data_IF_903708780101
#
_entry.id   IF_903708780101
#
_cell.length_a   1.000
_cell.length_b   1.000
_cell.length_c   1.000
_cell.angle_alpha   90.00
_cell.angle_beta   90.00
_cell.angle_gamma   90.00
#
_symmetry.space_group_name_H-M   'P 1'
#
loop_
_entity.id
_entity.type
_entity.pdbx_description
1 polymer ?
#
# COMPACT_ATOMS: atom_id res chain seq x y z
N UNK A 1 -36.55 62.97 -59.02
CA UNK A 1 -36.51 62.67 -57.53
C UNK A 1 -35.30 61.50 -57.33
N UNK A 2 -34.22 61.38 -56.24
CA UNK A 2 -33.23 60.24 -56.07
C UNK A 2 -32.24 60.52 -56.64
N UNK A 3 -31.63 61.60 -56.20
CA UNK A 3 -30.30 60.84 -54.81
C UNK A 3 -29.17 60.74 -55.25
N UNK A 4 -28.10 61.22 -54.97
CA UNK A 4 -26.90 60.89 -55.39
C UNK A 4 -26.24 59.93 -54.25
N UNK A 5 -25.19 59.16 -54.05
CA UNK A 5 -25.36 58.10 -53.27
C UNK A 5 -23.74 58.10 -53.34
N UNK A 6 -23.14 59.40 -52.04
CA UNK A 6 -21.57 59.43 -51.64
C UNK A 6 -20.83 58.11 -51.23
N UNK A 7 -20.03 57.64 -51.63
CA UNK A 7 -19.24 56.83 -50.63
C UNK A 7 -18.06 57.51 -49.91
N UNK A 8 -18.43 57.36 -48.04
CA UNK A 8 -17.43 57.46 -47.74
C UNK A 8 -16.46 56.06 -46.86
N UNK A 9 -15.18 56.53 -47.55
CA UNK A 9 -14.66 55.23 -46.90
C UNK A 9 -14.37 56.28 -45.48
N UNK A 10 -14.17 54.75 -44.47
CA UNK A 10 -14.23 54.77 -43.00
C UNK A 10 -12.94 53.94 -42.69
N UNK A 11 -11.87 54.84 -42.59
CA UNK A 11 -10.67 53.58 -41.88
C UNK A 11 -10.60 53.06 -40.32
N UNK A 12 -11.22 52.09 -40.05
CA UNK A 12 -11.32 51.63 -38.64
C UNK A 12 -9.68 50.95 -38.33
N UNK A 13 -9.83 52.03 -37.13
CA UNK A 13 -8.69 51.75 -35.83
C UNK A 13 -9.19 50.15 -35.36
N UNK A 14 -7.80 49.62 -35.67
CA UNK A 14 -7.97 48.23 -34.31
C UNK A 14 -7.46 48.84 -33.63
N UNK A 15 -8.43 48.30 -31.97
CA UNK A 15 -7.53 48.46 -30.82
C UNK A 15 -6.30 47.54 -30.12
N UNK A 16 -4.94 48.27 -30.11
CA UNK A 16 -3.86 47.92 -29.95
C UNK A 16 -4.08 46.56 -28.55
N UNK A 17 -3.50 45.41 -28.89
CA UNK A 17 -3.64 44.33 -27.82
C UNK A 17 -2.76 44.49 -26.76
N UNK A 18 -3.16 44.78 -25.64
CA UNK A 18 -2.17 44.49 -23.76
C UNK A 18 -1.57 43.66 -24.10
N UNK A 19 -0.23 43.80 -23.70
CA UNK A 19 0.88 42.76 -23.40
C UNK A 19 0.32 41.91 -22.54
N UNK A 20 0.62 41.06 -22.06
CA UNK A 20 0.18 40.02 -21.38
C UNK A 20 0.83 40.21 -19.62
N UNK A 21 0.47 40.71 -18.70
CA UNK A 21 1.70 40.29 -17.53
C UNK A 21 2.39 39.22 -17.57
N UNK A 22 3.62 39.70 -17.49
CA UNK A 22 4.87 38.80 -16.56
C UNK A 22 4.27 38.66 -15.50
N UNK A 23 4.64 36.61 -15.39
CA UNK A 23 4.23 36.44 -14.08
C UNK A 23 5.05 36.95 -13.21
N UNK A 24 4.18 37.21 -11.93
CA UNK A 24 5.21 37.21 -10.78
C UNK A 24 6.40 36.56 -10.40
N UNK A 25 7.64 37.05 -10.08
CA UNK A 25 8.57 36.17 -9.52
C UNK A 25 8.19 35.26 -8.84
N UNK A 26 8.68 33.88 -8.66
CA UNK A 26 8.33 32.93 -7.49
C UNK A 26 8.61 32.99 -6.20
N UNK A 27 7.52 33.43 -5.42
CA UNK A 27 8.02 33.88 -4.07
C UNK A 27 8.84 32.57 -3.70
N UNK A 28 10.19 33.14 -2.82
CA UNK A 28 11.03 31.88 -2.08
C UNK A 28 10.61 31.18 -1.33
N UNK A 29 10.12 30.27 -0.56
CA UNK A 29 9.43 28.89 0.11
C UNK A 29 7.89 28.39 -0.16
N UNK A 30 7.50 28.80 -1.08
CA UNK A 30 6.25 27.47 -1.79
C UNK A 30 6.98 26.34 -1.56
N UNK A 31 6.06 25.11 -0.82
CA UNK A 31 6.81 24.13 -0.92
C UNK A 31 6.86 23.31 -2.05
N UNK A 32 7.80 22.31 -2.46
CA UNK A 32 8.04 21.35 -3.78
C UNK A 32 6.82 20.61 -3.99
N UNK A 33 6.65 21.24 -5.77
CA UNK A 33 5.65 20.61 -6.31
C UNK A 33 5.00 19.67 -6.50
N UNK A 34 5.58 18.78 -6.24
CA UNK A 34 6.10 17.04 -6.16
C UNK A 34 5.97 16.72 -4.75
N UNK A 35 5.53 15.48 -4.47
CA UNK A 35 6.19 14.66 -3.17
C UNK A 35 6.31 13.53 -3.82
N UNK A 36 7.16 12.56 -3.12
CA UNK A 36 7.14 11.13 -3.15
C UNK A 36 6.44 10.85 -2.64
N UNK A 37 5.35 9.97 -3.38
CA UNK A 37 4.43 9.41 -3.29
C UNK A 37 3.69 7.96 -2.15
N UNK A 38 5.02 7.17 -2.57
CA UNK A 38 4.90 5.57 -2.17
C UNK A 38 6.49 5.39 -2.67
N UNK A 39 7.31 4.54 -1.91
CA UNK A 39 8.52 3.64 -2.24
C UNK A 39 8.49 2.21 -1.66
N UNK A 40 9.23 1.17 -2.85
CA UNK A 40 9.00 -0.52 -2.82
C UNK A 40 10.36 -1.05 -2.98
N UNK A 41 11.25 -0.87 -2.01
CA UNK A 41 12.86 -1.49 -1.92
C UNK A 41 12.18 -3.11 -1.62
N UNK A 42 12.09 -3.49 -2.61
CA UNK A 42 11.57 -5.21 -2.89
C UNK A 42 10.79 -5.45 -4.06
N UNK A 43 10.76 -5.01 -4.47
CA UNK A 43 9.40 -5.46 -5.32
C UNK A 43 9.68 -6.96 -6.56
N UNK A 44 8.95 -8.07 -5.78
CA UNK A 44 9.13 -8.80 -6.85
C UNK A 44 7.80 -9.29 -7.02
N UNK A 45 6.38 -8.96 -7.17
CA UNK A 45 5.38 -9.44 -7.86
C UNK A 45 4.01 -8.08 -7.94
N UNK A 46 4.67 -6.70 -7.10
CA UNK A 46 3.87 -5.79 -6.99
C UNK A 46 3.45 -4.87 -8.51
N UNK A 47 4.25 -4.78 -9.41
CA UNK A 47 4.62 -4.08 -11.14
C UNK A 47 5.74 -4.43 -11.81
N UNK A 48 5.67 -4.56 -12.65
CA UNK A 48 6.73 -4.87 -13.80
C UNK A 48 6.87 -3.79 -14.52
N UNK A 49 8.35 -3.47 -15.00
CA UNK A 49 8.79 -2.58 -16.59
C UNK A 49 7.77 -3.41 -17.45
N UNK A 50 8.95 -2.33 -18.28
CA UNK A 50 8.25 -2.48 -19.66
C UNK A 50 8.66 -3.67 -20.28
N UNK A 51 9.50 -4.80 -19.51
CA UNK A 51 10.34 -5.83 -20.19
C UNK A 51 9.60 -6.96 -18.93
N UNK A 52 9.06 -6.59 -18.10
CA UNK A 52 8.06 -7.55 -17.30
C UNK A 52 9.37 -7.99 -16.04
N UNK A 53 10.20 -6.78 -15.83
CA UNK A 53 11.03 -7.24 -14.57
C UNK A 53 10.66 -5.97 -13.17
N UNK A 54 10.36 -7.08 -12.15
CA UNK A 54 10.17 -6.61 -11.03
C UNK A 54 11.37 -5.83 -10.21
N UNK A 55 11.60 -4.20 -10.73
CA UNK A 55 12.40 -3.55 -9.95
C UNK A 55 12.24 -2.68 -9.05
N UNK A 56 12.69 -2.35 -7.70
CA UNK A 56 12.46 -1.57 -7.01
C UNK A 56 11.81 0.22 -7.43
N UNK A 57 10.67 0.23 -6.79
CA UNK A 57 10.07 1.61 -7.80
C UNK A 57 10.25 2.52 -6.84
N UNK A 58 10.46 4.07 -6.80
CA UNK A 58 9.65 5.11 -6.51
C UNK A 58 8.40 5.90 -6.71
N UNK A 59 7.34 5.91 -6.35
CA UNK A 59 6.34 6.84 -6.70
C UNK A 59 6.43 8.62 -6.81
N UNK A 60 6.27 9.38 -7.70
CA UNK A 60 5.93 10.81 -7.98
C UNK A 60 4.38 10.94 -8.12
N UNK A 61 4.17 11.69 -7.35
CA UNK A 61 2.77 12.40 -7.57
C UNK A 61 2.82 13.87 -7.75
N UNK A 62 1.80 14.10 -8.55
CA UNK A 62 1.74 16.11 -8.74
C UNK A 62 0.22 16.12 -8.08
N UNK A 63 0.49 16.91 -6.94
CA UNK A 63 -0.81 16.95 -6.28
C UNK A 63 -2.06 18.37 -7.33
N UNK A 64 -0.89 19.56 -7.87
CA UNK A 64 -1.47 20.76 -8.26
C UNK A 64 -2.42 20.01 -9.84
N UNK A 65 -3.11 21.76 -9.42
CA UNK A 65 -3.98 21.76 -11.01
C UNK A 65 -3.03 22.40 -11.98
N UNK A 66 -1.94 21.76 -12.22
CA UNK A 66 -1.11 22.04 -13.34
C UNK A 66 0.00 21.19 -13.43
N UNK A 67 0.22 21.43 -14.72
CA UNK A 67 1.14 20.02 -14.98
C UNK A 67 2.70 20.77 -15.18
N UNK A 68 3.80 19.72 -14.28
CA UNK A 68 4.93 19.81 -13.77
C UNK A 68 6.36 19.65 -14.67
N UNK A 69 6.80 20.47 -15.55
CA UNK A 69 8.11 19.94 -16.10
C UNK A 69 8.97 19.69 -15.51
N UNK A 70 9.97 18.74 -15.81
CA UNK A 70 10.65 17.96 -14.71
C UNK A 70 12.19 18.10 -14.99
N UNK A 71 12.02 18.55 -16.16
CA UNK A 71 13.69 19.34 -16.69
C UNK A 71 14.01 19.81 -15.98
N UNK A 72 15.36 19.34 -14.87
CA UNK A 72 16.49 19.96 -14.02
C UNK A 72 16.06 19.60 -12.48
N UNK A 73 14.81 18.90 -12.57
CA UNK A 73 14.94 18.24 -10.97
C UNK A 73 16.22 17.07 -11.06
N UNK A 74 15.93 16.69 -9.64
CA UNK A 74 16.86 15.12 -9.38
C UNK A 74 16.08 14.27 -8.23
N UNK A 75 16.79 13.45 -8.34
CA UNK A 75 16.17 12.10 -7.52
C UNK A 75 17.58 11.58 -6.91
N UNK A 76 17.78 10.98 -5.80
CA UNK A 76 18.80 10.86 -5.09
C UNK A 76 18.31 9.35 -3.59
N UNK A 77 19.12 8.62 -3.75
CA UNK A 77 18.90 8.04 -2.49
C UNK A 77 20.41 8.31 -1.77
N UNK A 78 21.01 9.41 -2.33
CA UNK A 78 22.13 9.79 -1.01
C UNK A 78 22.22 10.89 -1.09
N UNK A 79 21.87 11.86 -0.53
CA UNK A 79 21.98 13.23 -0.32
C UNK A 79 23.14 14.20 -0.15
N UNK A 80 24.23 12.80 -0.20
CA UNK A 80 25.76 13.85 -0.04
C UNK A 80 26.17 13.47 -1.44
N UNK A 81 25.15 12.72 -2.62
CA UNK A 81 25.43 13.46 -4.26
C UNK A 81 23.45 13.36 -4.81
N UNK A 82 23.39 14.93 -4.64
CA UNK A 82 21.95 15.13 -4.76
C UNK A 82 21.74 14.84 -6.33
N UNK A 83 22.60 14.66 -7.37
CA UNK A 83 22.32 14.51 -8.73
C UNK A 83 22.59 13.05 -9.52
N UNK A 84 22.28 11.94 -8.55
CA UNK A 84 22.38 11.00 -8.81
C UNK A 84 21.53 10.72 -10.44
N UNK A 85 20.62 11.11 -10.36
CA UNK A 85 19.47 11.35 -11.30
C UNK A 85 19.17 12.20 -11.57
N UNK A 86 19.53 12.73 -12.90
CA UNK A 86 19.06 14.46 -13.13
C UNK A 86 17.91 14.15 -14.02
N UNK A 87 16.43 14.35 -14.22
CA UNK A 87 15.32 14.33 -14.80
C UNK A 87 15.71 15.66 -16.34
N UNK A 88 15.25 15.10 -17.65
CA UNK A 88 15.33 15.32 -18.95
C UNK A 88 13.91 16.05 -18.61
N UNK A 89 13.15 16.17 -20.05
CA UNK A 89 11.81 17.26 -20.27
C UNK A 89 11.04 15.84 -20.31
N UNK A 90 9.89 15.77 -19.10
CA UNK A 90 9.32 14.88 -19.03
C UNK A 90 8.18 15.99 -18.02
N UNK A 91 6.99 15.02 -18.27
CA UNK A 91 5.94 16.38 -17.69
C UNK A 91 4.71 15.24 -16.66
N UNK A 92 5.01 15.60 -15.45
CA UNK A 92 3.34 15.28 -14.57
C UNK A 92 1.90 15.84 -14.99
N UNK A 93 1.45 15.64 -15.62
CA UNK A 93 0.03 16.33 -15.61
C UNK A 93 -0.46 16.33 -14.42
N UNK A 94 -1.53 17.65 -14.28
CA UNK A 94 -2.06 17.55 -13.02
C UNK A 94 -2.79 16.18 -12.23
N UNK A 95 -2.72 16.08 -11.26
CA UNK A 95 -2.78 15.06 -10.58
C UNK A 95 -2.59 13.55 -10.77
N UNK A 96 -1.63 13.29 -11.36
CA UNK A 96 -0.86 12.60 -12.39
C UNK A 96 0.15 11.74 -11.29
N UNK A 97 0.63 10.65 -11.84
CA UNK A 97 1.83 9.67 -11.14
C UNK A 97 2.66 9.61 -11.95
N UNK A 98 3.75 9.52 -11.43
CA UNK A 98 4.80 8.67 -12.09
C UNK A 98 5.41 7.74 -11.05
N UNK A 99 5.53 6.65 -12.12
CA UNK A 99 6.28 5.50 -11.48
C UNK A 99 8.13 5.18 -11.78
N UNK A 100 8.42 5.62 -11.04
CA UNK A 100 10.36 5.30 -11.41
C UNK A 100 11.40 4.27 -11.31
N UNK A 101 11.70 3.14 -11.49
CA UNK A 101 12.24 2.17 -11.68
C UNK A 101 13.62 1.93 -10.94
N UNK A 102 14.03 1.86 -9.75
CA UNK A 102 15.68 2.03 -9.01
C UNK A 102 15.79 0.55 -9.39
N UNK A 103 16.79 0.28 -10.25
CA UNK A 103 16.91 -0.80 -10.97
C UNK A 103 18.58 -1.01 -11.48
N UNK A 104 19.13 0.39 -10.94
CA UNK A 104 20.45 0.44 -11.36
C UNK A 104 21.32 0.43 -13.20
N UNK A 105 19.60 0.58 -13.33
CA UNK A 105 20.00 0.81 -15.51
C UNK A 105 19.55 2.44 -15.58
N UNK A 106 21.20 2.79 -15.75
CA UNK A 106 21.32 4.23 -16.27
C UNK A 106 21.43 4.29 -17.59
N UNK A 107 20.27 5.69 -17.90
CA UNK A 107 20.11 5.84 -19.57
C UNK A 107 18.99 5.05 -19.92
N UNK A 108 18.38 4.16 -19.32
CA UNK A 108 17.38 3.32 -20.13
C UNK A 108 15.76 4.20 -20.20
N UNK A 109 15.75 5.08 -20.85
CA UNK A 109 14.56 5.99 -20.95
C UNK A 109 14.58 6.77 -20.05
N UNK A 110 13.57 7.20 -19.54
CA UNK A 110 13.61 8.17 -18.40
C UNK A 110 12.77 7.85 -17.20
N UNK A 111 12.45 6.85 -16.94
CA UNK A 111 11.66 5.99 -15.78
C UNK A 111 13.06 5.43 -14.93
N UNK A 112 13.68 5.00 -15.33
CA UNK A 112 15.10 4.37 -14.59
C UNK A 112 15.89 4.83 -14.41
N UNK A 113 16.06 4.61 -13.06
CA UNK A 113 17.08 5.33 -12.23
C UNK A 113 18.90 4.50 -11.96
N UNK A 114 19.95 5.44 -11.73
CA UNK A 114 21.08 4.69 -11.84
C UNK A 114 21.74 3.70 -10.17
N UNK A 115 20.80 3.56 -9.82
CA UNK A 115 20.50 3.21 -7.96
C UNK A 115 18.90 2.04 -7.77
N UNK A 116 19.74 1.31 -7.08
CA UNK A 116 18.79 0.20 -6.41
C UNK A 116 18.62 0.78 -4.89
N UNK A 117 17.19 0.41 -4.00
CA UNK A 117 16.76 0.75 -2.80
C UNK A 117 17.27 -0.51 -1.98
N UNK A 118 17.51 -0.13 -0.66
CA UNK A 118 17.79 -0.98 0.28
C UNK A 118 16.49 -1.15 1.31
N UNK A 119 16.10 -2.44 1.28
CA UNK A 119 14.88 -2.60 1.96
C UNK A 119 14.98 -3.11 3.42
N UNK A 120 16.07 -2.61 4.03
CA UNK A 120 16.65 -2.50 5.18
C UNK A 120 16.68 -0.71 6.14
N UNK A 121 16.51 0.10 5.16
CA UNK A 121 15.73 0.99 5.02
C UNK A 121 17.60 2.34 4.77
N UNK A 122 16.78 3.32 3.99
CA UNK A 122 17.67 4.43 3.52
C UNK A 122 16.49 5.62 3.52
N UNK A 123 17.38 6.57 2.75
CA UNK A 123 16.30 7.92 2.61
C UNK A 123 16.03 7.95 1.08
N UNK A 124 15.38 8.48 0.34
CA UNK A 124 15.40 8.92 -0.89
C UNK A 124 14.92 10.04 -0.78
N UNK A 125 15.59 11.66 -1.63
CA UNK A 125 15.31 12.93 -1.74
C UNK A 125 14.69 13.09 -3.29
N UNK A 126 13.82 14.00 -3.35
CA UNK A 126 13.33 14.64 -4.52
C UNK A 126 13.77 15.87 -4.68
N UNK A 127 14.67 17.09 -5.06
CA UNK A 127 15.26 18.37 -5.17
C UNK A 127 14.52 18.74 -6.87
N UNK A 128 13.59 19.82 -6.42
CA UNK A 128 13.70 20.87 -7.74
C UNK A 128 14.52 21.47 -7.82
N UNK A 129 14.88 22.53 -8.93
CA UNK A 129 15.95 22.96 -9.75
C UNK A 129 16.26 24.41 -8.55
N UNK A 130 15.09 24.75 -8.20
CA UNK A 130 15.64 26.22 -6.89
C UNK A 130 15.91 25.26 -5.44
N UNK A 131 16.05 23.71 -5.12
CA UNK A 131 16.95 22.86 -3.98
C UNK A 131 16.00 22.73 -3.27
N UNK A 132 14.64 23.47 -3.43
CA UNK A 132 13.56 22.53 -2.65
C UNK A 132 13.33 21.09 -2.48
N UNK A 133 12.81 20.21 -1.40
CA UNK A 133 13.29 18.68 -1.41
C UNK A 133 11.83 18.22 -0.63
N UNK A 134 11.66 17.30 -1.49
CA UNK A 134 11.04 15.97 -0.81
C UNK A 134 11.62 15.22 -0.70
N UNK A 135 11.44 14.54 0.53
CA UNK A 135 12.33 13.46 0.98
C UNK A 135 11.47 12.27 1.97
N UNK A 136 11.34 11.12 1.62
CA UNK A 136 11.32 10.11 2.76
C UNK A 136 12.38 9.15 3.38
N UNK A 137 12.63 8.79 4.48
CA UNK A 137 13.38 8.11 5.05
C UNK A 137 13.04 7.10 5.55
N UNK A 138 12.97 5.73 5.67
CA UNK A 138 12.24 4.36 5.83
C UNK A 138 13.47 3.68 6.98
N UNK A 139 12.49 2.52 7.13
CA UNK A 139 13.17 1.22 8.12
C UNK A 139 13.06 0.31 7.53
N UNK A 140 12.95 -1.05 8.15
CA UNK A 140 12.76 -2.00 7.17
C UNK A 140 11.27 -2.59 6.22
N UNK A 141 11.52 -2.43 5.05
CA UNK A 141 10.58 -2.47 4.43
C UNK A 141 10.73 -4.19 3.78
N UNK A 142 9.10 -5.07 3.85
CA UNK A 142 8.94 -6.33 3.44
C UNK A 142 9.05 -6.13 1.71
N UNK A 143 9.48 -7.86 0.84
CA UNK A 143 9.31 -8.06 -0.16
C UNK A 143 8.04 -7.55 -0.34
N UNK A 144 7.59 -6.48 -1.74
CA UNK A 144 6.14 -6.67 -1.79
C UNK A 144 5.31 -5.79 -1.35
N UNK A 145 6.02 -5.55 -0.33
CA UNK A 145 5.69 -3.96 0.48
C UNK A 145 5.83 -2.80 0.13
N UNK A 146 5.17 -1.33 0.00
CA UNK A 146 5.30 -0.13 -0.33
C UNK A 146 5.64 0.82 1.58
N UNK A 147 6.27 1.43 1.49
CA UNK A 147 5.95 2.69 2.12
C UNK A 147 5.48 3.85 1.38
N UNK A 148 3.77 3.86 1.75
CA UNK A 148 3.15 4.87 1.09
C UNK A 148 2.47 5.69 2.12
N UNK A 149 2.40 6.76 1.59
CA UNK A 149 1.52 7.85 2.62
C UNK A 149 -0.22 7.26 2.11
N UNK A 150 -0.98 7.43 3.31
CA UNK A 150 -2.10 6.90 3.35
C UNK A 150 -3.14 8.07 2.97
N UNK A 151 -2.93 9.51 2.15
CA UNK A 151 -3.27 10.17 1.29
C UNK A 151 -2.04 11.14 0.48
N UNK A 152 -2.42 10.81 -0.79
CA UNK A 152 -1.72 11.86 -1.84
C UNK A 152 -1.28 12.64 -0.79
N UNK A 153 0.20 12.65 -0.52
CA UNK A 153 1.14 14.30 -0.12
C UNK A 153 0.59 14.58 0.83
N UNK A 154 0.36 13.62 2.05
CA UNK A 154 -0.16 14.36 3.54
C UNK A 154 1.02 14.42 3.81
N UNK A 155 1.13 15.12 5.10
CA UNK A 155 2.81 15.53 6.24
C UNK A 155 2.25 15.22 7.01
N UNK A 156 3.37 14.51 8.21
CA UNK A 156 3.19 14.18 9.17
C UNK A 156 3.25 12.78 9.36
N UNK A 157 3.84 12.42 10.52
CA UNK A 157 4.60 11.09 11.03
C UNK A 157 3.80 9.80 10.89
N UNK A 158 1.99 10.38 10.89
CA UNK A 158 0.44 9.32 10.79
C UNK A 158 0.74 9.39 9.25
N UNK A 159 1.33 9.74 8.19
CA UNK A 159 1.27 9.92 7.31
C UNK A 159 1.19 8.84 6.28
N UNK A 160 2.44 7.76 6.40
CA UNK A 160 2.71 6.82 6.21
C UNK A 160 2.45 5.48 6.82
N UNK A 161 2.37 4.61 5.78
CA UNK A 161 1.82 3.13 6.02
C UNK A 161 2.52 2.05 5.09
N UNK A 162 2.60 0.67 5.45
CA UNK A 162 3.11 -0.39 4.40
C UNK A 162 2.00 -0.71 4.14
N UNK A 163 2.04 -0.58 2.95
CA UNK A 163 0.81 -1.52 1.58
C UNK A 163 1.42 -2.50 0.93
N UNK A 164 1.01 -3.48 1.13
CA UNK A 164 1.53 -4.81 0.23
C UNK A 164 0.69 -4.95 -0.81
N UNK A 165 1.92 -4.57 -1.77
CA UNK A 165 1.55 -3.79 -3.67
C UNK A 165 1.62 -2.58 -4.08
N UNK A 166 1.59 -2.03 -2.89
CA UNK A 166 1.32 -0.44 -3.12
C UNK A 166 0.08 -0.15 -3.94
N UNK A 167 0.49 1.11 -4.53
CA UNK A 167 -0.60 1.73 -5.27
C UNK A 167 0.24 2.20 -6.62
N UNK A 168 1.11 1.58 -7.28
CA UNK A 168 1.61 1.98 -8.49
C UNK A 168 1.13 2.12 -10.03
N UNK A 169 1.04 3.87 -9.93
CA UNK A 169 0.68 4.21 -11.34
C UNK A 169 -0.44 5.10 -10.91
N UNK A 170 -0.87 4.85 -9.68
CA UNK A 170 -2.86 5.19 -9.03
C UNK A 170 -2.46 6.11 -7.90
N UNK A 171 -3.83 6.56 -6.97
CA UNK A 171 -3.85 7.33 -6.07
C UNK A 171 -3.77 6.20 -4.86
N UNK A 172 -3.49 6.96 -3.50
CA UNK A 172 -2.60 6.37 -2.28
C UNK A 172 -4.13 5.88 -1.58
N UNK A 173 -5.42 6.37 -2.24
CA UNK A 173 -6.78 6.27 -1.81
C UNK A 173 -6.91 7.73 -1.34
N UNK A 174 -7.56 8.82 -1.86
CA UNK A 174 -8.41 10.04 -1.71
C UNK A 174 -10.04 9.73 -1.13
N UNK A 175 -9.79 9.77 -0.04
CA UNK A 175 -11.54 9.99 0.87
C UNK A 175 -12.58 8.78 0.66
N UNK A 176 -11.31 7.78 1.34
CA UNK A 176 -12.16 6.94 2.45
C UNK A 176 -12.55 7.74 3.69
N UNK A 177 -13.57 7.29 4.72
CA UNK A 177 -13.78 7.69 5.79
C UNK A 177 -12.42 6.84 6.48
N UNK A 178 -11.55 7.87 7.57
CA UNK A 178 -10.47 7.64 7.80
C UNK A 178 -10.79 5.99 8.51
N UNK A 179 -9.73 5.47 7.80
CA UNK A 179 -9.53 3.84 7.99
C UNK A 179 -8.37 3.16 8.33
N UNK A 180 -8.45 2.99 10.09
CA UNK A 180 -7.30 2.93 10.61
C UNK A 180 -6.67 1.08 10.28
N UNK A 181 -5.61 1.24 9.77
CA UNK A 181 -5.06 0.05 9.76
C UNK A 181 -4.60 -0.93 10.84
N UNK A 182 -5.58 -1.08 11.79
CA UNK A 182 -5.37 -1.69 12.90
C UNK A 182 -4.60 -3.31 13.49
N UNK A 183 -4.43 -3.49 12.23
CA UNK A 183 -3.62 -4.36 11.67
C UNK A 183 -2.85 -4.69 10.33
N UNK A 184 -2.08 -4.24 10.02
CA UNK A 184 -1.78 -3.60 8.73
C UNK A 184 -0.85 -5.63 8.30
N UNK A 185 -1.23 -5.72 6.30
CA UNK A 185 -0.44 -6.49 6.33
C UNK A 185 0.96 -6.71 6.71
N UNK A 186 1.91 -7.76 6.59
CA UNK A 186 3.28 -7.91 7.18
C UNK A 186 3.33 -8.08 8.45
N UNK A 187 1.94 -7.74 9.51
CA UNK A 187 2.23 -7.77 10.91
C UNK A 187 2.62 -9.33 11.41
N UNK A 188 2.84 -9.04 13.05
CA UNK A 188 3.87 -10.14 13.30
C UNK A 188 2.62 -11.35 13.96
N UNK A 189 3.01 -12.62 13.65
CA UNK A 189 2.00 -13.53 13.80
C UNK A 189 2.56 -14.68 14.56
N UNK A 190 1.97 -15.27 14.93
CA UNK A 190 1.99 -16.31 16.52
C UNK A 190 1.68 -17.62 15.53
N UNK A 191 2.85 -19.27 14.94
CA UNK A 191 1.83 -19.65 14.21
C UNK A 191 2.38 -21.25 14.49
N UNK A 192 1.70 -22.15 14.24
CA UNK A 192 1.68 -23.57 14.89
C UNK A 192 1.56 -24.47 12.97
N UNK A 193 2.81 -24.91 13.36
CA UNK A 193 3.13 -25.49 11.77
C UNK A 193 3.78 -26.93 11.61
N UNK A 194 3.52 -27.64 12.95
CA UNK A 194 3.70 -29.07 13.00
C UNK A 194 2.57 -30.12 12.79
N UNK A 195 1.83 -29.71 12.11
CA UNK A 195 0.99 -30.45 11.15
C UNK A 195 -0.11 -31.00 12.24
N UNK A 196 -0.05 -30.44 13.60
CA UNK A 196 -1.23 -31.25 15.01
C UNK A 196 -2.07 -29.96 15.17
N UNK A 197 -3.24 -30.03 15.59
CA UNK A 197 -4.15 -29.39 15.73
C UNK A 197 -3.82 -28.01 17.57
N UNK A 198 -3.93 -27.31 16.72
CA UNK A 198 -3.99 -26.31 18.57
C UNK A 198 -4.61 -27.05 19.46
N UNK A 199 -5.20 -27.10 20.40
CA UNK A 199 -5.36 -27.18 21.86
C UNK A 199 -6.82 -26.76 21.58
N UNK A 200 -7.65 -26.73 22.52
CA UNK A 200 -9.20 -26.14 23.06
C UNK A 200 -8.91 -24.51 22.65
N UNK A 201 -9.86 -23.81 22.33
CA UNK A 201 -9.95 -22.62 22.63
C UNK A 201 -8.62 -21.56 22.17
N UNK A 202 -8.07 -22.27 21.41
CA UNK A 202 -7.10 -21.46 20.36
C UNK A 202 -6.94 -20.04 20.00
N UNK A 203 -8.25 -19.86 19.29
CA UNK A 203 -9.30 -18.33 18.98
C UNK A 203 -9.70 -17.67 20.12
N UNK A 204 -9.05 -17.66 21.33
CA UNK A 204 -9.64 -16.90 22.13
C UNK A 204 -8.72 -16.41 23.15
N UNK A 205 -8.86 -15.16 23.63
CA UNK A 205 -8.57 -14.53 24.47
C UNK A 205 -7.98 -15.76 25.82
N UNK A 206 -6.61 -15.65 26.13
CA UNK A 206 -5.80 -16.39 27.40
C UNK A 206 -5.67 -17.84 27.18
N UNK A 207 -5.39 -18.56 25.36
CA UNK A 207 -4.79 -19.35 25.56
C UNK A 207 -3.68 -19.07 25.37
N UNK A 208 -2.71 -19.93 25.72
CA UNK A 208 -0.74 -20.53 25.61
C UNK A 208 -0.24 -20.40 24.38
N UNK A 209 -0.04 -19.43 23.39
CA UNK A 209 0.55 -19.48 22.16
C UNK A 209 2.36 -19.58 22.56
N UNK A 210 2.71 -19.56 23.85
CA UNK A 210 4.48 -19.54 23.57
C UNK A 210 5.09 -20.26 23.17
N UNK A 211 4.44 -21.48 23.12
CA UNK A 211 5.41 -22.92 22.25
C UNK A 211 5.34 -22.68 21.07
N UNK A 212 4.66 -21.86 20.40
CA UNK A 212 4.55 -21.57 18.76
C UNK A 212 6.15 -20.74 18.18
N UNK A 213 5.63 -21.12 16.90
CA UNK A 213 6.68 -19.65 16.48
C UNK A 213 6.24 -18.73 16.19
N UNK A 214 7.40 -17.36 16.11
CA UNK A 214 6.47 -16.30 15.73
C UNK A 214 7.69 -15.69 14.14
N UNK A 215 6.88 -15.00 13.44
CA UNK A 215 7.28 -13.80 12.59
C UNK A 215 6.21 -13.05 11.80
N UNK A 216 6.92 -12.07 11.17
CA UNK A 216 6.35 -11.19 10.26
C UNK A 216 5.54 -11.71 8.86
N UNK A 217 4.51 -11.27 8.88
CA UNK A 217 3.84 -12.00 7.22
C UNK A 217 4.64 -10.96 6.07
N UNK A 218 4.47 -11.63 4.79
CA UNK A 218 3.71 -13.13 4.78
C UNK A 218 4.76 -14.48 5.27
N UNK A 219 3.45 -15.12 5.63
CA UNK A 219 4.02 -16.73 6.22
C UNK A 219 3.78 -17.56 5.55
N UNK A 220 4.91 -18.33 5.08
CA UNK A 220 5.04 -19.75 4.01
C UNK A 220 5.75 -20.17 3.62
N UNK A 221 5.80 -20.96 2.59
CA UNK A 221 6.79 -21.66 2.03
C UNK A 221 6.76 -21.92 0.33
N UNK A 222 7.56 -22.21 -0.41
CA UNK A 222 7.40 -22.29 -2.23
C UNK A 222 7.77 -21.27 -2.45
N UNK A 223 7.39 -19.51 -2.02
CA UNK A 223 7.17 -18.51 -2.29
C UNK A 223 8.41 -17.19 -2.35
N UNK A 224 8.78 -16.25 -3.33
CA UNK A 224 10.05 -15.77 -3.09
C UNK A 224 9.02 -14.53 -2.32
N UNK A 225 8.41 -14.30 -2.01
CA UNK A 225 7.61 -13.09 -1.52
C UNK A 225 7.35 -13.22 0.02
N UNK A 226 7.49 -14.39 0.60
CA UNK A 226 7.18 -14.99 2.38
C UNK A 226 8.58 -14.59 3.07
N UNK A 227 8.09 -13.61 3.78
CA UNK A 227 8.81 -13.10 4.59
C UNK A 227 9.46 -14.08 5.90
N UNK A 228 8.26 -14.59 6.43
CA UNK A 228 8.74 -15.92 7.55
C UNK A 228 8.41 -17.18 6.83
N UNK A 229 9.44 -18.05 7.24
CA UNK A 229 9.61 -19.18 6.53
C UNK A 229 8.68 -19.94 7.36
N UNK A 230 7.99 -21.16 7.14
CA UNK A 230 7.34 -21.83 7.80
C UNK A 230 7.27 -23.47 7.29
N UNK A 231 7.27 -24.63 8.17
CA UNK A 231 7.24 -25.55 7.83
C UNK A 231 6.31 -26.28 7.09
N UNK A 232 6.57 -27.41 6.60
CA UNK A 232 4.87 -28.16 5.85
C UNK A 232 5.44 -29.43 6.29
N UNK A 233 6.57 -29.93 7.09
CA UNK A 233 6.49 -30.96 7.59
C UNK A 233 7.78 -32.26 7.00
N UNK A 234 7.55 -33.20 7.14
CA UNK A 234 9.16 -33.69 7.00
C UNK A 234 9.08 -34.67 5.43
N UNK A 235 8.12 -34.46 4.71
CA UNK A 235 7.78 -34.90 3.63
C UNK A 235 7.43 -34.21 2.40
N UNK A 236 8.00 -33.77 1.61
CA UNK A 236 7.41 -32.66 0.28
C UNK A 236 6.53 -33.51 -0.51
N UNK A 237 6.52 -34.38 -0.32
CA UNK A 237 5.14 -35.30 -0.71
C UNK A 237 4.09 -35.32 -0.19
N UNK A 238 4.25 -35.33 1.13
CA UNK A 238 3.00 -35.46 2.42
C UNK A 238 2.85 -34.46 3.20
N UNK A 239 2.72 -33.24 2.55
CA UNK A 239 2.67 -32.31 3.69
C UNK A 239 1.80 -31.94 4.63
N UNK A 240 2.06 -31.46 5.87
CA UNK A 240 0.85 -31.21 6.50
C UNK A 240 0.13 -30.34 5.80
N UNK A 241 -1.35 -30.34 5.50
CA UNK A 241 -2.96 -29.72 5.18
C UNK A 241 -3.03 -28.48 5.25
N UNK A 242 -3.17 -28.48 7.23
CA UNK A 242 -3.25 -26.95 7.71
C UNK A 242 -1.76 -26.15 8.61
N UNK A 243 -2.22 -24.83 8.80
CA UNK A 243 -1.24 -24.30 9.33
C UNK A 243 -1.97 -23.49 10.09
N UNK A 244 -1.86 -23.25 11.57
CA UNK A 244 -2.73 -22.15 12.49
C UNK A 244 -1.64 -21.16 12.53
N UNK A 245 -2.46 -19.89 12.72
CA UNK A 245 -1.95 -18.35 13.20
C UNK A 245 -2.35 -17.85 13.85
N UNK A 246 -2.28 -16.69 14.81
CA UNK A 246 -2.75 -16.18 15.88
C UNK A 246 -2.00 -15.11 16.20
N UNK A 247 -2.82 -13.78 16.26
CA UNK A 247 -1.89 -12.81 16.86
C UNK A 247 -3.08 -12.06 17.65
N UNK A 248 -2.80 -10.48 18.49
CA UNK A 248 -3.68 -10.07 19.32
C UNK A 248 -3.61 -8.24 18.81
N UNK A 249 -4.57 -7.56 18.53
CA UNK A 249 -4.81 -6.45 18.46
C UNK A 249 -5.00 -5.60 19.81
N UNK A 250 -5.00 -4.44 19.72
CA UNK A 250 -5.20 -3.34 21.10
C UNK A 250 -6.27 -2.53 20.07
N UNK A 251 -7.52 -2.36 20.82
CA UNK A 251 -8.16 -1.38 19.73
C UNK A 251 -8.69 -0.39 21.21
N UNK A 252 -8.83 0.92 20.92
CA UNK A 252 -9.93 1.97 21.51
C UNK A 252 -10.42 2.95 20.81
N UNK A 253 -11.40 3.21 21.69
CA UNK A 253 -12.44 4.08 21.17
C UNK A 253 -13.37 3.69 20.45
N UNK A 254 -13.55 2.53 20.78
CA UNK A 254 -14.72 1.81 19.80
C UNK A 254 -15.88 2.37 19.17
N UNK A 255 -16.24 3.24 20.13
CA UNK A 255 -17.40 3.98 20.08
C UNK A 255 -17.80 4.58 18.78
N UNK A 256 -16.75 5.29 17.98
CA UNK A 256 -16.36 5.75 16.74
C UNK A 256 -15.90 5.32 15.70
N UNK A 257 -16.10 3.55 16.27
CA UNK A 257 -15.74 2.64 15.02
C UNK A 257 -17.48 2.25 14.10
N UNK A 258 -17.39 2.25 12.65
CA UNK A 258 -18.57 2.29 11.93
C UNK A 258 -18.55 1.07 10.93
N UNK A 259 -17.52 0.73 10.30
CA UNK A 259 -17.56 -0.21 9.60
C UNK A 259 -15.60 -0.89 10.23
N UNK A 260 -15.53 -2.39 9.89
CA UNK A 260 -14.49 -3.43 9.98
C UNK A 260 -14.52 -4.03 8.50
N UNK A 261 -13.09 -4.52 7.98
CA UNK A 261 -12.24 -5.10 7.25
C UNK A 261 -11.33 -5.57 6.82
N UNK A 262 -11.53 -6.92 7.31
CA UNK A 262 -10.55 -7.98 6.80
C UNK A 262 -10.25 -8.39 5.42
N UNK A 263 -8.65 -8.15 5.13
CA UNK A 263 -7.71 -8.11 4.11
C UNK A 263 -7.33 -9.77 4.11
N UNK A 264 -7.80 -10.98 3.11
CA UNK A 264 -6.89 -11.76 3.05
C UNK A 264 -6.06 -12.62 2.47
N UNK A 265 -4.73 -12.85 2.54
CA UNK A 265 -4.25 -13.41 1.78
C UNK A 265 -3.91 -14.65 2.23
N UNK A 266 -4.05 -15.87 1.05
CA UNK A 266 -3.98 -17.18 1.50
C UNK A 266 -4.06 -17.88 0.64
N UNK A 267 -2.96 -18.83 0.48
CA UNK A 267 -2.99 -20.30 -0.66
C UNK A 267 -3.04 -21.67 0.53
N UNK A 268 -4.37 -22.50 0.03
CA UNK A 268 -4.85 -22.48 -0.72
C UNK A 268 -6.45 -21.67 0.10
N UNK A 269 -6.70 -22.65 1.13
CA UNK A 269 -8.15 -22.04 1.68
C UNK A 269 -7.98 -21.91 3.21
N UNK A 270 -8.84 -21.23 3.84
CA UNK A 270 -9.21 -20.35 5.44
C UNK A 270 -9.71 -20.10 5.64
N UNK A 271 -9.84 -20.31 6.84
CA UNK A 271 -11.21 -19.81 8.12
C UNK A 271 -10.49 -18.91 8.91
N UNK A 272 -10.93 -17.82 8.97
CA UNK A 272 -10.64 -16.64 9.95
C UNK A 272 -11.33 -16.44 11.16
N UNK A 273 -10.95 -16.57 12.56
CA UNK A 273 -11.72 -16.30 13.47
C UNK A 273 -11.15 -14.77 14.39
N UNK A 274 -12.77 -14.21 14.70
CA UNK A 274 -12.19 -13.06 15.74
C UNK A 274 -12.93 -13.17 17.01
N UNK A 275 -11.64 -12.98 18.12
CA UNK A 275 -12.42 -13.55 19.60
C UNK A 275 -12.98 -14.72 19.80
N UNK A 276 -12.78 -15.84 18.81
CA UNK A 276 -13.73 -17.30 19.06
C UNK A 276 -14.83 -17.39 18.08
N UNK A 277 -14.88 -16.26 17.35
CA UNK A 277 -16.29 -16.23 16.37
C UNK A 277 -15.59 -16.49 15.13
N UNK A 278 -16.06 -17.53 14.15
CA UNK A 278 -15.81 -17.83 13.08
C UNK A 278 -16.67 -15.98 11.57
N UNK A 279 -15.69 -15.44 11.49
CA UNK A 279 -16.24 -13.97 10.25
C UNK A 279 -15.85 -13.87 9.10
N UNK A 280 -14.63 -14.96 8.89
CA UNK A 280 -14.59 -15.61 7.22
C UNK A 280 -14.14 -16.53 7.01
N UNK A 281 -14.57 -16.89 5.63
CA UNK A 281 -14.33 -17.92 5.18
C UNK A 281 -14.03 -18.37 3.95
N UNK A 282 -13.08 -18.78 3.20
CA UNK A 282 -12.45 -18.85 1.67
C UNK A 282 -11.83 -20.08 1.04
N UNK A 283 -12.20 -20.65 -0.20
CA UNK A 283 -12.25 -22.09 -0.77
C UNK A 283 -12.24 -22.87 0.51
N UNK A 284 -12.92 -23.32 1.29
CA UNK A 284 -12.83 -24.41 2.29
C UNK A 284 -14.50 -24.74 2.18
N UNK A 285 -14.96 -26.18 2.09
CA UNK A 285 -16.49 -26.64 2.53
C UNK A 285 -17.16 -25.82 4.03
N UNK A 286 -18.19 -26.05 3.69
CA UNK A 286 -18.74 -25.40 4.89
C UNK A 286 -18.95 -26.11 5.86
N UNK A 287 -19.09 -25.98 7.52
CA UNK A 287 -18.88 -27.01 8.39
C UNK A 287 -17.30 -26.63 9.10
N UNK A 288 -17.14 -27.04 10.50
CA UNK A 288 -16.34 -26.90 11.27
C UNK A 288 -14.87 -27.91 10.25
N UNK A 289 -13.92 -27.04 10.31
CA UNK A 289 -12.78 -28.24 9.50
C UNK A 289 -12.10 -28.98 10.25
N UNK A 290 -11.70 -30.21 9.92
CA UNK A 290 -10.72 -30.80 10.56
C UNK A 290 -9.25 -30.39 9.93
N UNK A 291 -8.20 -30.86 10.73
CA UNK A 291 -6.57 -30.41 10.14
C UNK A 291 -6.41 -30.97 8.88
N UNK A 292 -7.21 -31.99 8.33
CA UNK A 292 -7.51 -32.63 7.00
C UNK A 292 -8.10 -32.26 5.83
N UNK A 293 -9.06 -31.52 6.12
CA UNK A 293 -9.80 -30.70 5.30
C UNK A 293 -9.44 -29.73 4.22
N UNK A 294 -9.07 -30.45 3.02
CA UNK A 294 -8.42 -29.45 1.95
C UNK A 294 -9.66 -28.27 1.23
N UNK A 295 -8.40 -27.14 0.99
CA UNK A 295 -9.12 -26.03 0.19
C UNK A 295 -10.19 -27.15 -0.99
N UNK A 296 -11.09 -26.49 -1.70
CA UNK A 296 -11.79 -26.42 -2.73
C UNK A 296 -10.75 -26.91 -3.64
N UNK A 297 -10.56 -25.77 -4.32
CA UNK A 297 -9.75 -25.33 -5.54
C UNK A 297 -8.26 -25.28 -4.90
N UNK A 298 -7.38 -25.74 -5.84
CA UNK A 298 -5.91 -24.78 -6.08
C UNK A 298 -5.89 -23.63 -6.39
N UNK A 299 -5.30 -22.66 -5.58
CA UNK A 299 -4.97 -21.04 -6.29
C UNK A 299 -3.80 -21.53 -6.93
N UNK A 300 -3.70 -20.16 -7.96
CA UNK A 300 -2.35 -20.36 -8.78
C UNK A 300 -2.12 -18.97 -8.83
N UNK A 301 -0.95 -18.43 -9.46
CA UNK A 301 -0.21 -17.18 -10.13
C UNK A 301 -1.06 -15.93 -9.43
N UNK A 302 -1.72 -15.45 -10.70
CA UNK A 302 -1.91 -13.84 -9.94
C UNK A 302 -2.53 -13.93 -8.64
N UNK A 303 -3.79 -15.44 -8.04
CA UNK A 303 -4.34 -15.37 -7.16
C UNK A 303 -3.73 -16.23 -5.78
N UNK A 304 -2.72 -16.56 -5.88
CA UNK A 304 -1.58 -16.59 -4.95
C UNK A 304 -1.46 -15.41 -3.86
N UNK A 305 -1.42 -14.35 -4.44
CA UNK A 305 -1.24 -13.30 -4.10
C UNK A 305 -2.17 -11.88 -3.75
N UNK A 306 -3.26 -12.67 -3.96
CA UNK A 306 -4.46 -11.42 -4.16
C UNK A 306 -5.22 -11.83 -2.42
N UNK A 307 -5.74 -10.61 -2.46
CA UNK A 307 -6.14 -10.35 -0.71
C UNK A 307 -7.56 -9.55 -0.84
N UNK A 308 -8.27 -10.72 -0.07
CA UNK A 308 -9.88 -11.12 -0.33
C UNK A 308 -10.22 -10.37 0.86
N UNK A 309 -10.81 -9.00 0.50
CA UNK A 309 -12.06 -8.54 1.56
C UNK A 309 -12.87 -8.96 1.99
N UNK A 310 -13.41 -8.89 3.24
CA UNK A 310 -14.33 -9.51 3.54
C UNK A 310 -14.76 -8.25 4.79
N UNK A 311 -15.94 -8.61 4.78
CA UNK A 311 -16.81 -7.36 6.07
C UNK A 311 -16.73 -7.70 7.09
N UNK A 312 -16.28 -7.00 8.45
CA UNK A 312 -16.55 -7.63 9.84
C UNK A 312 -17.43 -6.73 10.56
N UNK A 313 -18.56 -7.21 11.10
CA UNK A 313 -19.14 -6.88 12.39
C UNK A 313 -18.70 -6.11 13.27
N UNK A 314 -18.52 -4.63 13.43
CA UNK A 314 -17.41 -3.94 14.61
C UNK A 314 -18.55 -4.50 15.84
N UNK A 315 -19.26 -5.05 15.74
CA UNK A 315 -20.18 -5.57 17.37
C UNK A 315 -19.04 -7.03 17.75
N UNK A 316 -18.20 -7.67 16.58
CA UNK A 316 -17.50 -8.77 17.28
C UNK A 316 -16.32 -7.94 18.21
N UNK A 317 -16.03 -7.02 17.75
CA UNK A 317 -14.73 -6.46 18.36
C UNK A 317 -15.25 -5.92 19.61
N UNK A 318 -13.89 -5.61 20.58
CA UNK A 318 -14.14 -5.25 22.24
C UNK A 318 -13.25 -3.96 22.38
N UNK A 319 -13.50 -3.42 23.41
CA UNK A 319 -12.27 -2.77 23.51
C UNK A 319 -11.23 -3.25 24.28
N UNK A 320 -9.69 -2.83 24.24
CA UNK A 320 -8.42 -3.79 24.24
C UNK A 320 -8.37 -4.77 23.23
N UNK A 321 -7.55 -5.99 24.11
CA UNK A 321 -7.08 -6.97 23.33
C UNK A 321 -8.81 -7.22 22.57
N UNK A 322 -7.96 -8.11 20.83
CA UNK A 322 -8.96 -9.10 20.43
C UNK A 322 -8.06 -9.84 19.63
N UNK A 323 -8.37 -10.86 19.63
CA UNK A 323 -7.55 -11.80 19.09
C UNK A 323 -8.13 -12.20 18.17
N UNK A 324 -7.41 -12.32 16.93
CA UNK A 324 -7.29 -13.03 15.22
C UNK A 324 -6.41 -13.67 15.48
N UNK A 325 -7.40 -15.22 15.01
CA UNK A 325 -6.60 -16.70 14.71
C UNK A 325 -7.07 -17.28 13.04
N UNK A 326 -6.29 -17.73 12.44
CA UNK A 326 -6.63 -18.17 11.51
C UNK A 326 -6.06 -19.28 10.91
N UNK A 327 -7.00 -20.70 10.38
CA UNK A 327 -6.33 -21.84 10.11
C UNK A 327 -6.46 -21.66 8.10
N UNK A 328 -5.00 -22.04 8.28
CA UNK A 328 -4.58 -22.18 6.35
C UNK A 328 -4.84 -23.35 5.91
N UNK A 329 -5.20 -24.28 4.69
CA UNK A 329 -5.70 -25.43 4.46
C UNK A 329 -5.31 -25.18 3.02
N UNK A 330 -4.47 -26.48 2.52
CA UNK A 330 -3.67 -26.93 0.90
C UNK A 330 -5.17 -27.16 0.35
N UNK A 331 -5.28 -27.40 -0.75
CA UNK A 331 -5.81 -27.95 -1.73
C UNK A 331 -4.89 -29.57 -2.09
N UNK A 332 -3.92 -29.65 -1.85
CA UNK A 332 -3.62 -30.78 -1.70
C UNK A 332 -2.46 -31.24 -0.84
N UNK A 333 -1.89 -32.36 -0.17
CA UNK A 333 -0.61 -32.79 0.14
C UNK A 333 0.39 -32.04 -0.19
N UNK A 334 0.62 -32.68 -1.96
CA UNK A 334 1.79 -32.20 -2.57
C UNK A 334 1.86 -30.71 -3.02
N UNK A 335 0.56 -29.87 -2.57
CA UNK A 335 0.81 -28.31 -3.23
C UNK A 335 1.98 -27.92 -2.77
N UNK A 336 2.77 -26.85 -3.88
CA UNK A 336 4.41 -26.44 -3.90
C UNK A 336 4.64 -25.62 -2.85
N UNK A 337 3.74 -24.77 -2.56
CA UNK A 337 3.07 -23.80 -1.92
C UNK A 337 2.42 -23.08 -0.76
N UNK A 338 2.75 -22.37 0.20
CA UNK A 338 1.65 -22.28 0.88
C UNK A 338 1.95 -20.08 1.21
N UNK A 339 1.12 -19.75 1.39
CA UNK A 339 1.30 -18.48 2.02
C UNK A 339 0.02 -17.46 2.29
N UNK A 340 0.61 -17.14 3.99
CA UNK A 340 -0.34 -16.10 4.80
C UNK A 340 -0.06 -15.06 5.03
N UNK A 341 -1.03 -13.72 4.65
CA UNK A 341 -1.41 -12.92 5.20
C UNK A 341 -3.00 -12.26 5.78
N UNK A 342 -3.10 -11.47 6.71
CA UNK A 342 -3.80 -10.88 6.84
C UNK A 342 -3.89 -9.24 7.30
N UNK A 343 -4.84 -8.31 6.76
CA UNK A 343 -5.01 -6.96 7.65
C UNK A 343 -6.29 -7.18 8.58
N UNK A 344 -6.45 -6.28 8.92
CA UNK A 344 -7.37 -5.95 9.16
C UNK A 344 -7.76 -3.81 9.72
N UNK A 345 -8.82 -3.62 9.42
CA UNK A 345 -8.89 -2.17 8.78
C UNK A 345 -10.24 -1.59 9.76
N UNK A 346 -10.21 -0.62 9.92
CA UNK A 346 -11.64 -0.17 10.97
C UNK A 346 -12.05 1.51 10.73
N UNK A 347 -13.17 1.55 10.31
CA UNK A 347 -13.94 3.15 9.75
C UNK A 347 -14.02 3.70 10.83
N UNK A 348 -13.48 5.16 11.14
CA UNK A 348 -14.11 5.58 12.09
C UNK A 348 -14.93 6.94 11.33
N UNK A 349 -16.22 6.95 12.38
CA UNK A 349 -17.14 7.83 12.10
C UNK A 349 -16.35 9.01 12.80
N UNK A 350 -16.29 10.12 12.03
CA UNK A 350 -15.66 11.21 12.14
C UNK A 350 -16.29 12.00 13.76
N UNK A 351 -15.59 12.24 15.03
CA UNK A 351 -16.26 13.31 16.04
C UNK A 351 -16.69 14.32 15.21
N UNK A 352 -17.72 15.12 15.06
CA UNK A 352 -18.26 15.81 15.19
C UNK A 352 -17.72 16.88 15.88
N UNK A 353 -16.52 17.98 15.59
CA UNK A 353 -15.77 19.33 16.15
C UNK A 353 -16.71 19.48 17.35
N UNK A 354 -16.23 19.31 19.00
CA UNK A 354 -17.15 19.87 19.65
C UNK A 354 -17.62 21.31 19.43
N UNK A 355 -19.10 21.66 19.12
CA UNK A 355 -19.86 22.43 19.00
C UNK A 355 -19.16 23.99 18.90
N UNK A 356 -19.03 24.97 18.61
CA UNK A 356 -19.07 26.47 17.87
C UNK A 356 -20.27 26.75 19.17
N UNK A 357 -19.64 27.36 20.13
CA UNK A 357 -20.41 28.02 21.38
C UNK A 357 -20.57 29.05 20.09
N UNK A 358 -22.29 29.44 20.07
CA UNK A 358 -22.65 30.51 19.35
C UNK A 358 -22.65 31.86 20.11
N UNK A 359 -21.40 32.40 19.89
CA UNK A 359 -21.11 33.65 19.91
C UNK A 359 -22.91 34.20 20.60
N UNK A 360 -22.98 35.22 21.98
CA UNK A 360 -23.87 35.99 22.67
C UNK A 360 -23.67 37.39 22.25
#
# INVERSE_FOLDING_TARGET
>A
MGVALALLLACGRQPAQRPAASPPPATRGEPIALCINEVMPGNRAAAFDENGHAGDWIELHNPSDAAVDLAGWSITDDRADPDRHVFGRRSIEPGGFLLLWADDLAGVGDTHLPFSLKADGEEVALFDPEGDASVVAYGAVHDDFSLARRTDCCTGEDCWTHVFRGTPGGPNTPGAPATDAVLPLGSTWSYLDTGNPPGAGWKRAGFDDSGWGSGPGPLGYGDGHIATTISYGGDPDDKSVTTWFRTTVELSDLDDVTAAEIGLLRDDGAVVYVNGEEVARSNLPEGAPSPDTLAQEAVGGSSETAVWPFDLDPALLVEGDNVIAVEVHQAAPTSSDLGFDLSLTVTRGGASAPGAVPAR
#
